data_IF_785877444979
#
_entry.id   IF_785877444979
#
_cell.length_a   1.000
_cell.length_b   1.000
_cell.length_c   1.000
_cell.angle_alpha   90.00
_cell.angle_beta   90.00
_cell.angle_gamma   90.00
#
_symmetry.space_group_name_H-M   'P 1'
#
loop_
_entity.id
_entity.type
_entity.pdbx_description
1 polymer ?
#
# COMPACT_ATOMS: atom_id res chain seq x y z
N UNK A 1 21.48 1.08 15.63
CA UNK A 1 21.41 0.25 13.93
C UNK A 1 22.00 1.08 13.07
N UNK A 2 23.13 0.76 12.46
CA UNK A 2 24.02 1.24 11.85
C UNK A 2 24.13 1.37 9.77
N UNK A 3 23.81 2.00 9.24
CA UNK A 3 23.60 2.03 7.65
C UNK A 3 24.52 1.31 7.02
N UNK A 4 25.49 0.57 8.31
CA UNK A 4 26.80 -0.38 7.44
C UNK A 4 26.55 -1.79 6.85
N UNK A 5 25.24 -2.51 6.84
CA UNK A 5 24.39 -3.33 6.93
C UNK A 5 23.01 -3.24 5.84
N UNK A 6 22.45 -2.76 5.49
CA UNK A 6 21.46 -1.98 5.08
C UNK A 6 21.71 -1.71 3.66
N UNK A 7 21.20 -2.05 2.33
CA UNK A 7 21.37 -1.40 1.16
C UNK A 7 20.79 -0.31 1.16
N UNK A 8 21.70 0.34 0.21
CA UNK A 8 21.46 2.06 -0.29
C UNK A 8 21.16 2.14 -1.39
N UNK A 9 20.43 3.64 -1.26
CA UNK A 9 20.09 3.50 -3.07
C UNK A 9 20.32 5.66 -2.92
N UNK A 10 20.66 5.62 -4.32
CA UNK A 10 20.56 7.15 -4.50
C UNK A 10 19.10 7.91 -4.65
N UNK A 11 18.50 8.58 -4.98
CA UNK A 11 17.50 9.57 -4.58
C UNK A 11 17.29 9.83 -6.16
N UNK A 12 16.49 8.58 -7.17
CA UNK A 12 15.74 8.85 -8.27
C UNK A 12 13.84 9.24 -8.22
N UNK A 13 13.89 10.05 -9.68
CA UNK A 13 12.79 9.67 -9.71
C UNK A 13 11.88 8.81 -10.46
N UNK A 14 10.89 8.56 -10.52
CA UNK A 14 10.78 7.63 -11.35
C UNK A 14 9.41 8.34 -12.60
N UNK A 15 10.22 7.99 -13.48
CA UNK A 15 9.48 8.60 -15.04
C UNK A 15 10.21 10.18 -15.39
N UNK A 16 10.98 10.74 -13.82
CA UNK A 16 10.75 11.73 -13.94
C UNK A 16 9.95 12.58 -13.40
N UNK A 17 9.10 12.01 -12.52
CA UNK A 17 7.94 12.62 -12.14
C UNK A 17 8.15 13.88 -11.13
N UNK A 18 7.16 15.13 -11.66
CA UNK A 18 7.55 16.22 -11.78
C UNK A 18 8.15 16.89 -12.66
N UNK A 19 9.05 16.69 -13.62
CA UNK A 19 9.48 17.75 -14.68
C UNK A 19 8.16 18.06 -15.81
N UNK A 20 7.41 17.07 -15.87
CA UNK A 20 6.31 18.15 -16.89
C UNK A 20 4.75 17.60 -16.22
N UNK A 21 4.16 16.60 -15.68
CA UNK A 21 3.00 16.38 -15.23
C UNK A 21 3.37 15.06 -14.16
N UNK A 22 2.74 15.45 -13.47
CA UNK A 22 2.54 14.46 -12.04
C UNK A 22 1.71 13.09 -12.64
N UNK A 23 2.43 11.94 -12.04
CA UNK A 23 1.34 10.78 -12.76
C UNK A 23 1.72 10.15 -11.13
N UNK A 24 0.42 9.41 -10.82
CA UNK A 24 0.11 9.03 -9.49
C UNK A 24 0.93 7.48 -9.64
N UNK A 25 1.79 6.78 -8.63
CA UNK A 25 2.40 5.94 -8.60
C UNK A 25 1.89 4.64 -8.53
N UNK A 26 0.99 4.78 -7.53
CA UNK A 26 -0.21 3.58 -6.71
C UNK A 26 -1.15 3.38 -7.68
N UNK A 27 -1.29 2.62 -8.34
CA UNK A 27 -1.97 1.74 -9.34
C UNK A 27 -3.28 0.85 -8.33
N UNK A 28 -2.58 -0.15 -7.65
CA UNK A 28 -3.79 -1.13 -7.01
C UNK A 28 -3.69 -0.68 -4.97
N UNK A 29 -4.79 -0.74 -4.70
CA UNK A 29 -4.95 -1.04 -3.14
C UNK A 29 -5.59 -2.04 -3.25
N UNK A 30 -4.95 -3.56 -2.30
CA UNK A 30 -5.80 -4.49 -1.89
C UNK A 30 -6.25 -5.08 -0.17
N UNK A 31 -6.79 -4.61 -0.05
CA UNK A 31 -7.49 -4.16 1.02
C UNK A 31 -8.57 -5.45 2.04
N UNK A 32 -7.79 -6.87 2.79
CA UNK A 32 -7.56 -7.60 3.05
C UNK A 32 -8.71 -7.59 4.81
N UNK A 33 -9.74 -7.93 5.34
CA UNK A 33 -10.24 -7.53 6.82
C UNK A 33 -10.99 -8.13 6.58
N UNK A 34 -11.41 -8.44 7.89
CA UNK A 34 -12.15 -9.79 8.63
C UNK A 34 -13.29 -9.17 9.15
N UNK A 35 -14.65 -9.62 9.06
CA UNK A 35 -15.50 -8.97 10.07
C UNK A 35 -16.06 -9.07 11.03
N UNK A 36 -15.50 -9.76 11.69
CA UNK A 36 -15.75 -10.07 13.22
C UNK A 36 -14.57 -9.74 14.00
N UNK A 37 -13.28 -10.09 13.56
CA UNK A 37 -12.11 -9.48 14.62
C UNK A 37 -12.07 -8.22 14.82
N UNK A 38 -11.86 -7.79 15.98
CA UNK A 38 -11.61 -6.77 16.76
C UNK A 38 -10.68 -5.82 15.99
N UNK A 39 -9.54 -6.46 15.70
CA UNK A 39 -8.51 -5.86 15.20
C UNK A 39 -8.52 -5.23 13.19
N UNK A 40 -9.53 -5.54 12.88
CA UNK A 40 -10.12 -5.32 12.16
C UNK A 40 -11.01 -3.92 11.96
N UNK A 41 -11.54 -3.76 13.29
CA UNK A 41 -12.57 -2.78 13.44
C UNK A 41 -11.90 -1.54 12.89
N UNK A 42 -10.96 -0.78 12.69
CA UNK A 42 -10.49 0.48 12.54
C UNK A 42 -10.47 0.03 10.79
N UNK A 43 -10.00 -1.09 10.26
CA UNK A 43 -9.88 -0.84 8.74
C UNK A 43 -11.68 -1.20 8.29
N UNK A 44 -12.67 -1.46 8.66
CA UNK A 44 -14.04 -1.70 8.38
C UNK A 44 -14.79 -0.03 8.48
N UNK A 45 -14.23 0.75 9.52
CA UNK A 45 -14.69 2.12 9.63
C UNK A 45 -14.17 2.73 8.51
N UNK A 46 -12.96 2.67 8.07
CA UNK A 46 -12.16 3.13 6.87
C UNK A 46 -13.07 2.83 5.78
N UNK A 47 -13.50 1.57 5.18
CA UNK A 47 -14.00 1.21 4.44
C UNK A 47 -15.77 1.65 4.38
N UNK A 48 -16.22 1.81 5.40
CA UNK A 48 -17.15 2.00 5.80
C UNK A 48 -17.62 3.82 5.07
N UNK A 49 -16.62 4.67 5.50
CA UNK A 49 -16.38 6.26 5.68
C UNK A 49 -15.95 6.81 4.81
N UNK A 50 -14.87 6.16 4.68
CA UNK A 50 -13.59 6.92 3.58
C UNK A 50 -13.17 6.75 2.58
N UNK A 51 -13.54 5.27 2.09
CA UNK A 51 -13.11 4.98 0.94
C UNK A 51 -13.77 5.27 -0.18
N UNK A 52 -14.70 6.08 -0.34
CA UNK A 52 -15.55 6.35 -1.66
C UNK A 52 -14.75 7.69 -1.59
N UNK A 53 -14.51 8.42 -0.29
CA UNK A 53 -13.82 9.62 -0.22
C UNK A 53 -12.27 9.73 -0.79
N UNK A 54 -12.02 8.52 -0.24
CA UNK A 54 -10.58 8.32 -1.60
C UNK A 54 -10.53 8.27 -2.58
N UNK A 55 -11.35 6.63 -2.87
CA UNK A 55 -11.51 6.63 -4.39
C UNK A 55 -12.06 7.99 -5.76
N UNK A 56 -12.71 8.86 -4.54
CA UNK A 56 -13.59 10.48 -5.73
C UNK A 56 -11.86 10.96 -6.01
N UNK A 57 -11.22 10.83 -4.78
CA UNK A 57 -9.72 12.27 -4.67
C UNK A 57 -8.85 11.53 -5.79
N UNK A 58 -9.03 10.03 -5.38
CA UNK A 58 -7.78 9.21 -6.77
C UNK A 58 -8.04 8.66 -7.51
N UNK A 59 -8.83 9.14 -8.94
CA UNK A 59 -9.87 7.88 -9.94
C UNK A 59 -8.57 7.08 -10.36
N UNK A 60 -7.31 7.08 -10.25
CA UNK A 60 -6.17 6.83 -10.62
C UNK A 60 -5.72 5.18 -10.15
N UNK A 61 -6.24 5.24 -8.73
CA UNK A 61 -6.53 4.37 -7.95
C UNK A 61 -7.09 3.00 -8.26
N UNK A 62 -7.05 1.31 -8.15
CA UNK A 62 -8.45 0.78 -8.14
C UNK A 62 -8.27 -0.19 -6.53
N UNK A 63 -9.81 0.14 -5.88
CA UNK A 63 -9.34 -0.28 -4.82
C UNK A 63 -10.13 -1.52 -4.74
N UNK A 64 -9.41 -3.00 -3.83
CA UNK A 64 -10.40 -3.87 -3.89
C UNK A 64 -10.52 -4.05 -2.19
N UNK A 65 -11.89 -4.78 -1.89
CA UNK A 65 -11.86 -4.66 -0.52
C UNK A 65 -12.33 -6.28 -0.54
N UNK A 66 -11.13 -7.08 -0.29
CA UNK A 66 -11.63 -8.27 0.43
C UNK A 66 -12.08 -9.38 1.87
N UNK A 67 -13.16 -8.85 2.00
CA UNK A 67 -13.60 -9.71 3.25
C UNK A 67 -13.76 -10.70 3.82
N UNK A 68 -12.32 -11.06 4.55
CA UNK A 68 -12.25 -12.69 4.22
C UNK A 68 -11.87 -12.97 6.19
N UNK A 69 -12.19 -14.16 6.70
CA UNK A 69 -11.48 -14.27 8.16
C UNK A 69 -10.05 -14.45 8.06
N UNK A 70 -9.82 -13.50 8.89
CA UNK A 70 -8.22 -12.81 9.31
C UNK A 70 -7.98 -12.28 10.70
N UNK A 71 -7.15 -12.81 11.42
CA UNK A 71 -6.66 -12.33 12.50
C UNK A 71 -6.54 -10.90 12.43
N UNK A 72 -5.18 -10.91 11.55
CA UNK A 72 -4.78 -9.16 10.84
C UNK A 72 -5.22 -8.54 9.75
N UNK A 73 -5.51 -7.27 9.85
CA UNK A 73 -5.94 -6.97 8.79
C UNK A 73 -4.78 -6.38 7.82
N UNK A 74 -5.01 -6.73 6.28
CA UNK A 74 -3.35 -7.06 5.71
C UNK A 74 -4.30 -5.69 4.11
N UNK A 75 -2.77 -4.84 4.36
CA UNK A 75 -2.97 -3.69 3.17
C UNK A 75 -2.04 -4.18 1.88
N UNK A 76 -2.20 -4.33 1.07
CA UNK A 76 -1.22 -4.49 -0.26
C UNK A 76 -1.28 -3.95 -1.26
N UNK A 77 -0.41 -2.75 -1.63
CA UNK A 77 -0.35 -1.36 -2.14
C UNK A 77 0.71 -2.05 -4.04
N UNK A 78 0.45 -1.95 -4.75
CA UNK A 78 0.91 -1.98 -6.15
C UNK A 78 1.29 -0.61 -6.80
N UNK A 79 2.65 -0.83 -6.60
CA UNK A 79 2.90 0.72 -7.24
C UNK A 79 3.34 0.72 -8.76
N UNK A 80 3.22 1.27 -9.55
CA UNK A 80 3.75 1.08 -10.93
C UNK A 80 5.47 0.89 -11.00
N UNK A 81 5.62 -0.14 -11.76
CA UNK A 81 7.23 -0.57 -11.23
C UNK A 81 7.14 -0.23 -12.83
N UNK A 82 8.42 0.48 -12.85
CA UNK A 82 9.08 0.90 -14.31
C UNK A 82 10.31 0.34 -14.29
N UNK A 83 10.32 -0.63 -14.92
CA UNK A 83 11.26 -1.69 -15.33
C UNK A 83 12.75 -1.72 -14.87
N UNK A 84 12.51 -2.76 -14.21
CA UNK A 84 13.82 -3.40 -13.01
C UNK A 84 14.66 -4.24 -14.55
N UNK A 85 15.07 -3.31 -15.50
CA UNK A 85 16.24 -4.32 -16.27
C UNK A 85 17.82 -4.27 -15.94
N UNK A 86 17.66 -5.15 -14.63
CA UNK A 86 18.86 -5.10 -13.66
C UNK A 86 18.76 -6.30 -13.12
N UNK A 87 19.64 -7.22 -13.52
CA UNK A 87 19.79 -8.62 -12.94
C UNK A 87 20.55 -8.45 -11.59
N UNK A 88 19.44 -9.16 -11.05
CA UNK A 88 19.71 -8.95 -9.36
C UNK A 88 18.66 -9.42 -8.58
N UNK A 89 18.54 -10.65 -8.03
CA UNK A 89 17.16 -10.75 -7.64
C UNK A 89 16.95 -9.99 -6.49
N UNK A 90 15.62 -9.56 -6.15
CA UNK A 90 14.84 -9.06 -4.78
C UNK A 90 13.75 -9.56 -5.31
N UNK A 91 12.89 -9.83 -5.05
CA UNK A 91 11.18 -10.31 -4.51
C UNK A 91 10.41 -8.72 -4.98
N UNK A 92 9.53 -8.93 -5.97
CA UNK A 92 8.41 -8.09 -6.12
C UNK A 92 8.14 -7.37 -4.55
N UNK A 93 8.30 -5.82 -4.85
CA UNK A 93 7.72 -4.98 -3.50
C UNK A 93 6.45 -5.34 -3.24
N UNK A 94 5.92 -6.49 -2.69
CA UNK A 94 4.74 -6.38 -2.28
C UNK A 94 5.09 -5.72 -0.70
N UNK A 95 4.60 -4.53 -0.72
CA UNK A 95 4.34 -3.21 0.44
C UNK A 95 3.94 -4.63 1.85
N UNK A 96 4.69 -4.60 2.94
CA UNK A 96 4.85 -5.10 3.99
C UNK A 96 3.38 -5.07 4.61
N UNK A 97 2.28 -5.61 4.90
CA UNK A 97 1.12 -5.49 5.41
C UNK A 97 1.75 -4.48 6.77
N UNK A 98 1.00 -3.32 6.83
CA UNK A 98 0.89 -2.33 7.82
C UNK A 98 -0.63 -3.11 8.27
N UNK A 99 -0.02 -3.69 9.70
CA UNK A 99 -0.97 -3.82 10.54
C UNK A 99 -1.83 -2.75 11.12
N UNK A 100 -2.83 -2.50 11.14
CA UNK A 100 -3.75 -1.21 11.57
C UNK A 100 -3.46 -1.44 13.69
N UNK A 101 -3.12 -0.37 14.15
CA UNK A 101 -2.75 -0.12 15.89
C UNK A 101 -4.08 -0.87 16.39
N UNK A 102 -3.90 -1.48 17.77
CA UNK A 102 -5.66 -2.02 17.99
C UNK A 102 -5.30 -0.64 18.90
N UNK A 103 -6.58 0.31 18.63
CA UNK A 103 -7.38 1.86 19.85
C UNK A 103 -7.66 0.55 20.95
N UNK A 104 -6.81 0.14 21.80
CA UNK A 104 -7.14 0.00 23.34
C UNK A 104 -8.00 1.18 23.65
N UNK A 105 -9.48 1.11 24.58
CA UNK A 105 -9.71 1.92 25.43
C UNK A 105 -10.77 1.45 26.11
#
# INVERSE_FOLDING_TARGET
>A
MTARGTPSRFLTSVLHNGLGRYVQQLQRLSLSLSRDAPSSRGAREFVEQEVANFARRNPGVVIYVNPRPCCVPRVVAEYREQGRAGTGGLTPGVARPTSFPSSDT
#
